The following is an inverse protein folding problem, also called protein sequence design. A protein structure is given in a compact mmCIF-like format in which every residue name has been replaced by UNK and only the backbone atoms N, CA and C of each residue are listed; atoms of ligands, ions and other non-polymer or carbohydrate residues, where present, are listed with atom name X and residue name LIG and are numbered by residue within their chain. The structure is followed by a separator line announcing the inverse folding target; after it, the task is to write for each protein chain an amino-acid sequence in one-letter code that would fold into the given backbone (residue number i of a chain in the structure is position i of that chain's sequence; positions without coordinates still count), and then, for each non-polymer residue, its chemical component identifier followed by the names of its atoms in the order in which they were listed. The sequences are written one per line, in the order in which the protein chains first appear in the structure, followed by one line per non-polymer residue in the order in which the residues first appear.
data_IF_803316740550
#
_entry.id   IF_803316740550
#
_cell.length_a   1.000
_cell.length_b   1.000
_cell.length_c   1.000
_cell.angle_alpha   90.00
_cell.angle_beta   90.00
_cell.angle_gamma   90.00
#
_symmetry.space_group_name_H-M   'P 1'
#
loop_
_entity.id
_entity.type
_entity.pdbx_description
1 polymer ?
#
# COMPACT_ATOMS: atom_id res chain seq x y z
N UNK A 1 -5.30 0.55 -8.34
CA UNK A 1 -5.47 1.55 -7.46
C UNK A 1 -4.59 1.60 -5.87
N UNK A 2 -3.78 3.03 -5.55
CA UNK A 2 -3.01 3.32 -4.63
C UNK A 2 -4.02 3.97 -3.87
N UNK A 3 -4.52 4.21 -2.68
CA UNK A 3 -4.85 4.86 -1.77
C UNK A 3 -3.77 5.17 -0.83
N UNK A 4 -3.66 6.22 0.09
CA UNK A 4 -2.90 6.73 0.92
C UNK A 4 -3.88 7.60 1.66
N UNK A 5 -4.35 7.34 3.02
CA UNK A 5 -4.79 8.12 3.94
C UNK A 5 -4.35 8.56 4.99
N UNK A 6 -4.34 9.52 5.69
CA UNK A 6 -3.88 10.28 6.85
C UNK A 6 -4.76 11.30 7.75
N UNK A 7 -4.73 10.70 8.72
CA UNK A 7 -5.39 12.43 10.02
C UNK A 7 -4.21 13.26 10.21
N UNK A 8 -5.05 14.66 9.77
CA UNK A 8 -4.36 15.75 9.92
C UNK A 8 -5.21 16.92 10.44
N UNK A 9 -4.19 17.54 11.21
CA UNK A 9 -5.18 18.89 11.90
C UNK A 9 -5.06 20.10 10.27
N UNK A 10 -6.21 20.80 10.37
CA UNK A 10 -6.75 21.52 9.32
C UNK A 10 -5.87 22.32 8.50
N UNK A 11 -4.45 22.64 9.23
CA UNK A 11 -3.62 23.77 8.53
C UNK A 11 -2.83 23.16 7.91
N UNK A 12 -2.83 21.95 8.20
CA UNK A 12 -1.35 20.47 7.65
C UNK A 12 -2.33 20.01 6.33
N UNK A 13 -2.96 20.51 5.57
CA UNK A 13 -3.11 19.55 4.40
C UNK A 13 -1.81 19.56 3.95
N UNK A 14 -1.64 20.84 2.87
CA UNK A 14 -0.85 21.36 1.81
C UNK A 14 0.85 20.64 2.07
N UNK A 15 1.27 20.69 3.54
CA UNK A 15 2.44 19.60 4.25
C UNK A 15 2.17 18.52 3.98
N UNK A 16 1.57 17.93 4.14
CA UNK A 16 1.07 16.55 3.98
C UNK A 16 1.04 16.02 2.83
N UNK A 17 0.35 16.44 1.86
CA UNK A 17 0.01 16.14 0.53
C UNK A 17 1.43 16.38 -0.07
N UNK A 18 2.34 17.42 0.33
CA UNK A 18 3.79 17.51 -0.31
C UNK A 18 4.64 16.14 0.29
N UNK A 19 4.38 15.76 1.36
CA UNK A 19 5.21 14.84 2.04
C UNK A 19 5.07 13.59 0.98
N UNK A 20 3.74 13.28 1.01
CA UNK A 20 3.35 11.78 0.69
C UNK A 20 3.96 12.32 -0.69
N UNK A 21 3.87 13.09 -1.45
CA UNK A 21 4.14 12.87 -3.13
C UNK A 21 5.98 12.99 -2.87
N UNK A 22 6.44 13.48 -1.58
CA UNK A 22 8.44 13.40 -1.42
C UNK A 22 8.14 12.30 -1.57
N UNK A 23 7.81 11.37 -0.57
CA UNK A 23 8.07 9.63 -0.47
C UNK A 23 7.81 8.88 -1.11
N UNK A 24 6.81 9.52 -2.17
CA UNK A 24 6.38 8.72 -3.56
C UNK A 24 7.59 8.70 -4.87
N UNK A 25 8.27 10.34 -4.92
CA UNK A 25 9.19 10.31 -5.32
C UNK A 25 10.60 9.58 -4.69
N UNK A 26 10.91 9.41 -3.80
CA UNK A 26 11.80 9.01 -2.98
C UNK A 26 11.84 7.40 -3.60
N UNK A 27 10.89 7.00 -3.43
CA UNK A 27 10.81 5.42 -4.06
C UNK A 27 10.98 4.94 -5.51
N UNK A 28 10.41 5.85 -6.04
CA UNK A 28 10.86 6.04 -7.69
C UNK A 28 12.33 6.30 -8.21
N UNK A 29 13.07 6.81 -7.43
CA UNK A 29 14.44 7.08 -6.97
C UNK A 29 15.17 6.35 -6.26
N UNK A 30 14.43 5.30 -5.57
CA UNK A 30 15.20 3.82 -5.04
C UNK A 30 16.09 4.32 -3.87
N UNK A 31 15.25 5.16 -3.12
CA UNK A 31 15.73 5.70 -2.07
C UNK A 31 15.27 4.87 -1.03
N UNK A 32 15.43 3.48 -1.09
CA UNK A 32 14.33 2.61 0.02
C UNK A 32 15.48 1.91 0.67
N UNK A 33 15.76 1.66 2.26
CA UNK A 33 16.73 0.81 2.49
C UNK A 33 16.06 -0.69 2.30
N UNK A 34 16.86 -1.43 2.45
CA UNK A 34 16.84 -3.05 2.89
C UNK A 34 16.33 -3.18 3.44
N UNK A 35 16.00 -3.03 5.05
CA UNK A 35 15.37 -2.78 6.01
C UNK A 35 13.73 -2.04 5.98
N UNK A 36 13.29 -1.33 5.52
CA UNK A 36 12.01 -0.52 4.66
C UNK A 36 11.62 -1.79 4.09
N UNK A 37 11.92 -2.25 2.98
CA UNK A 37 12.29 -3.35 2.06
C UNK A 37 11.38 -4.65 2.90
N UNK A 38 12.00 -5.33 3.88
CA UNK A 38 11.94 -6.35 4.58
C UNK A 38 10.76 -6.16 5.82
N UNK A 39 10.30 -4.83 6.55
CA UNK A 39 9.18 -4.62 7.46
C UNK A 39 8.39 -4.15 6.50
N UNK A 40 7.87 -3.81 5.42
CA UNK A 40 6.90 -3.65 4.59
C UNK A 40 6.12 -5.38 4.46
N UNK A 41 7.49 -5.90 3.64
CA UNK A 41 7.29 -6.90 3.43
C UNK A 41 6.48 -8.13 4.21
N UNK A 42 7.12 -8.23 5.72
CA UNK A 42 6.60 -8.76 6.55
C UNK A 42 5.36 -8.12 7.39
N UNK A 43 5.04 -7.01 7.32
CA UNK A 43 3.90 -6.57 6.91
C UNK A 43 2.38 -7.62 6.61
N UNK A 44 3.02 -7.38 4.98
CA UNK A 44 2.22 -7.93 4.16
C UNK A 44 1.74 -9.25 4.62
N UNK A 45 3.24 -10.35 4.84
CA UNK A 45 2.78 -11.78 4.81
C UNK A 45 2.23 -11.61 6.33
N UNK A 46 2.11 -11.45 7.27
CA UNK A 46 1.53 -10.99 8.21
C UNK A 46 0.27 -11.16 7.90
N UNK A 47 -0.23 -9.68 7.58
CA UNK A 47 -1.89 -9.31 7.20
C UNK A 47 -2.19 -10.53 6.18
N UNK A 48 -1.51 -11.77 5.54
CA UNK A 48 -1.72 -12.84 4.64
C UNK A 48 -2.17 -13.81 5.28
N UNK A 49 -1.18 -14.24 6.55
CA UNK A 49 -1.27 -15.24 7.27
C UNK A 49 -3.06 -15.42 7.90
N UNK A 50 -2.64 -13.89 8.53
CA UNK A 50 -3.92 -13.76 9.51
C UNK A 50 -5.35 -14.04 8.68
N UNK A 51 -5.24 -14.11 7.50
CA UNK A 51 -6.55 -14.06 6.57
C UNK A 51 -6.45 -15.48 6.46
N UNK A 52 -6.11 -16.42 7.00
CA UNK A 52 -6.42 -18.13 7.08
C UNK A 52 -7.23 -18.24 8.87
N UNK A 53 -7.28 -17.01 9.26
CA UNK A 53 -7.59 -17.41 10.80
C UNK A 53 -9.45 -17.52 11.16
N UNK A 54 -9.62 -17.01 9.95
CA UNK A 54 -11.18 -16.84 10.10
C UNK A 54 -12.24 -16.88 8.54
N UNK A 55 -13.51 -17.19 8.40
CA UNK A 55 -13.64 -17.70 7.53
C UNK A 55 -13.98 -16.74 6.75
N UNK A 56 -15.09 -15.43 7.21
CA UNK A 56 -14.93 -13.94 6.73
C UNK A 56 -13.67 -13.56 5.96
N UNK A 57 -12.23 -13.51 6.54
CA UNK A 57 -11.34 -13.30 5.69
C UNK A 57 -10.79 -13.60 4.98
N UNK A 58 -10.82 -14.95 4.98
CA UNK A 58 -10.60 -16.18 3.57
C UNK A 58 -11.90 -15.86 2.62
N UNK A 59 -13.14 -15.02 2.82
CA UNK A 59 -14.42 -14.83 1.76
C UNK A 59 -13.91 -13.73 1.08
N UNK A 60 -13.44 -12.29 1.92
CA UNK A 60 -12.88 -10.92 1.84
C UNK A 60 -11.68 -10.77 0.64
N UNK A 61 -10.82 -11.95 1.36
CA UNK A 61 -9.57 -12.34 0.50
C UNK A 61 -10.02 -12.35 -1.30
N UNK A 62 -11.15 -13.38 -1.34
CA UNK A 62 -11.33 -14.15 -2.90
C UNK A 62 -12.16 -13.33 -3.00
N UNK A 63 -13.16 -12.43 -2.79
CA UNK A 63 -14.11 -11.62 -3.30
C UNK A 63 -12.99 -10.16 -3.57
N UNK A 64 -12.02 -9.65 -3.06
CA UNK A 64 -11.37 -8.81 -3.68
C UNK A 64 -9.96 -9.11 -4.70
N UNK A 65 -9.72 -10.47 -4.55
CA UNK A 65 -9.36 -11.04 -5.76
C UNK A 65 -9.72 -11.21 -7.26
N UNK A 66 -11.38 -11.79 -6.80
CA UNK A 66 -11.74 -11.50 -8.06
C UNK A 66 -11.89 -10.36 -8.78
N UNK A 67 -12.36 -9.35 -7.86
CA UNK A 67 -12.29 -7.96 -8.32
C UNK A 67 -11.33 -7.63 -8.76
N UNK A 68 -10.08 -7.18 -9.03
CA UNK A 68 -8.89 -7.25 -9.02
C UNK A 68 -8.46 -8.52 -10.00
N UNK A 69 -8.73 -9.01 -10.82
CA UNK A 69 -8.27 -10.08 -12.01
C UNK A 69 -7.50 -10.59 -10.98
N UNK A 70 -7.12 -11.23 -9.80
CA UNK A 70 -5.77 -11.60 -9.12
C UNK A 70 -6.43 -13.05 -8.66
N UNK A 71 -5.80 -13.99 -9.81
CA UNK A 71 -5.71 -16.03 -9.48
C UNK A 71 -5.32 -15.99 -8.85
N UNK A 72 -4.62 -15.53 -7.71
CA UNK A 72 -3.91 -16.06 -6.71
C UNK A 72 -4.43 -16.83 -5.21
N UNK A 73 -4.03 -17.69 -4.85
CA UNK A 73 -4.30 -18.61 -3.51
C UNK A 73 -3.54 -17.42 -2.06
N UNK A 74 -3.84 -16.82 -1.38
CA UNK A 74 -2.72 -16.11 -0.23
C UNK A 74 -1.36 -17.15 0.24
N UNK A 75 -1.13 -18.44 -0.65
CA UNK A 75 -0.05 -18.97 -0.26
C UNK A 75 1.03 -18.29 -1.03
N UNK A 76 0.20 -18.39 -2.39
CA UNK A 76 1.30 -18.07 -3.87
C UNK A 76 1.14 -16.48 -3.58
N UNK A 77 0.36 -15.93 -3.18
CA UNK A 77 0.42 -14.22 -3.47
C UNK A 77 1.68 -14.35 -2.03
N UNK A 78 1.87 -14.45 -0.82
CA UNK A 78 2.58 -14.75 -0.07
C UNK A 78 4.32 -14.75 -0.72
N UNK A 79 4.68 -15.87 -1.75
CA UNK A 79 5.68 -16.63 -1.71
C UNK A 79 5.88 -15.29 -3.26
N UNK A 80 4.83 -14.27 -3.91
CA UNK A 80 5.19 -13.79 -4.74
C UNK A 80 6.14 -12.12 -3.66
N UNK A 81 5.17 -12.05 -3.10
CA UNK A 81 5.81 -10.87 -2.43
C UNK A 81 7.39 -11.17 -1.53
N UNK A 82 7.71 -12.53 -0.83
CA UNK A 82 8.80 -12.73 -1.18
C UNK A 82 9.68 -12.49 -1.95
N UNK A 83 9.27 -13.04 -2.85
CA UNK A 83 10.55 -12.47 -4.17
C UNK A 83 10.73 -11.23 -4.74
N UNK A 84 9.76 -10.27 -4.21
CA UNK A 84 9.69 -8.72 -4.77
C UNK A 84 11.28 -8.09 -4.29
N UNK A 85 12.00 -7.49 -5.05
CA UNK A 85 13.48 -6.92 -5.14
C UNK A 85 12.76 -5.37 -4.80
N UNK A 86 13.62 -4.05 -4.48
CA UNK A 86 14.08 -3.19 -4.82
C UNK A 86 13.50 -2.79 -6.08
N UNK A 87 13.98 -3.52 -6.77
CA UNK A 87 14.06 -2.62 -8.49
C UNK A 87 12.23 -2.84 -8.71
N UNK A 88 11.76 -3.95 -8.60
CA UNK A 88 10.02 -3.92 -8.66
C UNK A 88 9.53 -3.07 -8.13
N UNK A 89 10.06 -2.58 -6.63
CA UNK A 89 9.03 -1.67 -5.75
C UNK A 89 8.97 -0.46 -6.80
N UNK A 90 11.13 -0.20 -7.02
CA UNK A 90 10.67 1.31 -8.11
C UNK A 90 10.34 1.60 -9.07
N UNK A 91 10.06 0.22 -10.08
CA UNK A 91 9.10 -0.20 -11.16
C UNK A 91 8.05 0.71 -11.07
N UNK A 92 7.63 -0.39 -9.83
CA UNK A 92 6.12 -0.05 -9.68
C UNK A 92 5.59 1.55 -9.20
N UNK A 93 6.61 1.57 -8.29
CA UNK A 93 6.61 3.63 -7.93
C UNK A 93 5.97 4.14 -8.98
N UNK A 94 6.94 4.42 -10.11
CA UNK A 94 7.23 4.86 -11.26
C UNK A 94 5.87 5.15 -12.34
N UNK A 95 5.39 3.81 -12.29
CA UNK A 95 3.66 3.92 -12.80
C UNK A 95 2.77 4.31 -12.19
N UNK A 96 3.04 4.86 -10.96
CA UNK A 96 1.87 5.72 -9.73
C UNK A 96 2.14 6.88 -10.40
N UNK A 97 1.05 7.53 -10.50
CA UNK A 97 0.12 8.53 -11.10
C UNK A 97 -0.65 9.41 -10.32
N UNK A 98 -0.60 10.64 -9.29
CA UNK A 98 -1.85 11.28 -8.65
C UNK A 98 -2.87 11.24 -9.77
N UNK A 99 -4.11 10.50 -8.95
CA UNK A 99 -5.15 11.07 -9.66
C UNK A 99 -6.12 11.83 -9.45
N UNK A 100 -6.58 11.87 -8.13
CA UNK A 100 -7.35 12.82 -7.08
C UNK A 100 -7.24 13.03 -5.62
N UNK A 101 -7.10 13.84 -5.04
CA UNK A 101 -6.97 14.30 -3.71
C UNK A 101 -8.09 14.52 -3.06
N UNK A 102 -8.55 14.25 -1.93
CA UNK A 102 -9.96 14.36 -1.15
C UNK A 102 -9.56 14.64 0.20
N UNK A 103 -10.12 15.83 0.64
CA UNK A 103 -9.82 16.39 2.35
C UNK A 103 -10.84 16.35 2.75
N UNK A 104 -11.37 15.90 3.46
CA UNK A 104 -12.69 15.93 4.20
C UNK A 104 -12.05 16.82 5.55
N UNK A 105 -13.36 17.77 5.45
CA UNK A 105 -13.30 18.92 7.09
C UNK A 105 -13.86 18.81 7.10
N UNK A 106 -13.91 18.79 9.20
CA UNK A 106 -15.37 19.12 9.77
C UNK A 106 -15.65 20.52 9.72
N UNK A 107 -17.16 20.76 10.01
CA UNK A 107 -17.39 22.34 10.22
C UNK A 107 -17.09 23.13 11.59
N UNK A 108 -16.27 23.50 11.60
CA UNK A 108 -15.56 24.37 12.87
C UNK A 108 -17.20 25.14 13.18
N UNK A 109 -17.77 24.46 14.37
CA UNK A 109 -18.62 25.19 15.69
C UNK A 109 -18.07 26.64 15.56
#
# INVERSE_FOLDING_TARGET
ILTVGAGIDFDKEQLTRDEILRQLDACRRGEITQEELTAGKEALLSSLRATSDSPGAIEGYYATACLSSLNMTPERYMEAVEKVSLADVVAAARTVTLHSTYFLKGESQ
#
